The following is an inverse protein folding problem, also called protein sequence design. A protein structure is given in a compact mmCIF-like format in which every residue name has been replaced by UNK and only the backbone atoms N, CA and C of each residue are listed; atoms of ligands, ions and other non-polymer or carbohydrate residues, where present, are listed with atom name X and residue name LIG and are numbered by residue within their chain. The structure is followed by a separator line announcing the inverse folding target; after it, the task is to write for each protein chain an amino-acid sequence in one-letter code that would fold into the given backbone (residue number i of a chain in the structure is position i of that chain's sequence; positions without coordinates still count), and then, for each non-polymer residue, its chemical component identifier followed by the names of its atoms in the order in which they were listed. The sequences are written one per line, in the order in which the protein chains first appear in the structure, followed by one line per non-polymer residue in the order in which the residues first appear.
data_IF_655649578245
#
_entry.id   IF_655649578245
#
_cell.length_a   1.000
_cell.length_b   1.000
_cell.length_c   1.000
_cell.angle_alpha   90.00
_cell.angle_beta   90.00
_cell.angle_gamma   90.00
#
_symmetry.space_group_name_H-M   'P 1'
#
loop_
_entity.id
_entity.type
_entity.pdbx_description
1 polymer ?
#
# COMPACT_ATOMS: atom_id res chain seq x y z
N UNK A 1 19.67 8.47 13.44
CA UNK A 1 19.73 7.64 12.73
C UNK A 1 18.25 6.97 12.85
N UNK A 2 17.07 6.45 11.86
CA UNK A 2 15.96 5.85 11.88
C UNK A 2 15.96 4.70 11.69
N UNK A 3 15.82 3.69 12.91
CA UNK A 3 15.47 2.58 12.97
C UNK A 3 14.56 1.72 12.11
N UNK A 4 14.65 0.98 10.68
CA UNK A 4 13.55 0.71 9.91
C UNK A 4 12.99 -0.37 11.05
N UNK A 5 11.06 0.61 10.33
CA UNK A 5 10.10 -0.05 10.96
C UNK A 5 9.86 -1.69 10.74
N UNK A 6 9.43 -2.37 11.99
CA UNK A 6 8.95 -3.58 11.27
C UNK A 6 7.75 -3.88 11.56
N UNK A 7 6.45 -3.07 12.35
CA UNK A 7 5.31 -3.06 12.35
C UNK A 7 5.02 -2.33 11.48
N UNK A 8 4.48 -2.37 10.25
CA UNK A 8 4.19 -1.33 9.28
C UNK A 8 2.79 -0.75 9.86
N UNK A 9 1.57 -1.30 9.91
CA UNK A 9 0.28 -1.01 9.72
C UNK A 9 0.02 -0.21 11.26
N UNK A 10 1.05 0.86 11.91
CA UNK A 10 1.01 1.73 12.74
C UNK A 10 1.29 3.34 11.84
N UNK A 11 0.78 4.19 12.37
CA UNK A 11 1.00 5.71 12.01
C UNK A 11 2.72 6.11 11.95
N UNK A 12 3.86 5.27 13.06
CA UNK A 12 5.18 5.32 12.79
C UNK A 12 5.49 4.02 12.10
N UNK A 13 5.17 2.82 11.79
CA UNK A 13 5.64 1.62 10.76
C UNK A 13 4.89 2.52 9.21
N UNK A 14 3.74 3.10 9.11
CA UNK A 14 3.18 3.17 7.49
C UNK A 14 4.87 4.49 7.51
N UNK A 15 4.35 5.77 8.28
CA UNK A 15 5.27 6.72 8.03
C UNK A 15 7.13 6.36 7.83
N UNK A 16 7.20 5.53 8.50
CA UNK A 16 8.57 4.93 8.57
C UNK A 16 9.21 4.50 7.44
N UNK A 17 7.93 3.33 6.84
CA UNK A 17 8.27 2.59 5.03
C UNK A 17 8.37 3.58 4.09
N UNK A 18 7.24 4.82 3.96
CA UNK A 18 7.51 6.17 3.12
C UNK A 18 8.80 6.66 3.36
N UNK A 19 9.68 6.77 4.46
CA UNK A 19 11.07 7.59 4.59
C UNK A 19 11.70 6.83 4.01
N UNK A 20 12.02 5.07 3.72
CA UNK A 20 12.65 4.46 3.63
C UNK A 20 12.69 4.09 2.27
N UNK A 21 11.57 4.64 1.43
CA UNK A 21 11.53 4.87 0.12
C UNK A 21 12.34 6.26 -0.50
N UNK A 22 12.05 6.49 0.24
CA UNK A 22 12.79 8.36 -0.02
C UNK A 22 13.85 8.48 0.32
N UNK A 23 14.28 7.74 1.32
CA UNK A 23 15.82 7.44 1.55
C UNK A 23 17.01 6.09 0.30
N UNK A 24 15.70 5.63 0.22
CA UNK A 24 16.23 4.48 -0.94
C UNK A 24 16.06 5.05 -2.25
N UNK A 25 15.68 5.68 -2.88
CA UNK A 25 15.03 5.95 -4.06
C UNK A 25 15.06 7.67 -4.30
N UNK A 26 15.18 8.08 -3.51
CA UNK A 26 14.70 9.64 -3.66
C UNK A 26 13.59 10.51 -3.74
N UNK A 27 12.66 9.19 -3.89
CA UNK A 27 11.10 9.84 -3.77
C UNK A 27 10.31 8.64 -3.63
N UNK A 28 8.91 8.92 -3.37
CA UNK A 28 8.06 7.73 -3.42
C UNK A 28 7.05 7.52 -4.49
N UNK A 29 7.79 8.12 -5.58
CA UNK A 29 7.12 7.55 -6.75
C UNK A 29 6.98 6.02 -7.22
N UNK A 30 5.94 5.63 -7.37
CA UNK A 30 5.55 3.55 -7.91
C UNK A 30 4.53 3.44 -8.81
N UNK A 31 4.39 2.03 -9.37
CA UNK A 31 3.33 1.55 -9.32
C UNK A 31 2.28 1.34 -8.45
N UNK A 32 2.62 0.52 -7.55
CA UNK A 32 2.39 -0.29 -6.69
C UNK A 32 3.13 -0.01 -5.34
N UNK A 33 1.98 -0.45 -4.07
CA UNK A 33 2.65 -0.82 -2.85
C UNK A 33 1.85 -1.24 -2.22
N UNK A 34 2.23 -2.68 -1.69
CA UNK A 34 1.84 -3.85 -1.19
C UNK A 34 1.87 -3.67 0.45
N UNK A 35 1.46 -3.50 1.68
CA UNK A 35 1.42 -3.60 2.56
C UNK A 35 1.05 -4.05 3.79
N UNK A 36 1.61 -5.67 3.93
CA UNK A 36 1.47 -6.60 4.91
C UNK A 36 2.21 -5.97 6.91
N UNK A 37 1.40 -6.65 7.29
CA UNK A 37 1.74 -6.52 9.03
C UNK A 37 3.28 -5.75 9.24
N UNK A 38 4.15 -7.31 8.91
CA UNK A 38 5.53 -7.02 9.04
C UNK A 38 6.15 -6.79 7.77
N UNK A 39 6.24 -6.55 6.83
CA UNK A 39 6.66 -6.74 5.61
C UNK A 39 5.97 -6.25 3.70
N UNK A 40 6.92 -5.07 3.07
CA UNK A 40 6.04 -4.66 1.79
C UNK A 40 6.47 -4.92 0.81
N UNK A 41 5.92 -4.88 -0.62
CA UNK A 41 6.27 -5.10 -1.88
C UNK A 41 5.92 -4.07 -2.40
N UNK A 42 7.12 -3.27 -3.30
CA UNK A 42 7.19 -1.87 -4.37
C UNK A 42 7.09 -2.19 -5.65
N UNK A 43 6.74 -1.93 -6.46
CA UNK A 43 6.85 -2.08 -7.60
C UNK A 43 6.98 -0.65 -8.26
N UNK A 44 8.21 -0.51 -9.07
CA UNK A 44 8.33 0.86 -9.93
C UNK A 44 9.12 0.48 -11.43
N UNK A 45 9.23 2.00 -12.00
CA UNK A 45 9.52 2.15 -13.57
C UNK A 45 11.26 1.29 -13.21
N UNK A 46 11.55 0.41 -14.45
CA UNK A 46 12.79 0.25 -14.98
C UNK A 46 13.31 1.51 -15.46
N UNK A 47 13.94 2.13 -14.99
CA UNK A 47 14.92 3.42 -15.98
C UNK A 47 15.54 3.18 -17.16
N UNK A 48 16.01 1.38 -17.14
CA UNK A 48 16.51 1.34 -18.07
C UNK A 48 16.14 0.61 -19.27
N UNK A 49 14.59 0.14 -18.91
CA UNK A 49 14.10 -0.93 -20.16
C UNK A 49 12.36 -0.31 -19.49
N UNK A 50 11.74 0.31 -20.25
CA UNK A 50 10.30 1.03 -20.12
C UNK A 50 9.77 -0.01 -20.28
N UNK A 51 9.86 -1.72 -20.95
CA UNK A 51 8.87 -2.70 -20.78
C UNK A 51 8.92 -3.30 -19.52
N UNK A 52 9.87 -3.00 -18.91
CA UNK A 52 9.67 -3.65 -17.22
C UNK A 52 9.68 -2.69 -15.93
N UNK A 53 9.12 -3.57 -15.24
CA UNK A 53 9.06 -2.88 -13.90
C UNK A 53 9.75 -3.62 -12.93
N UNK A 54 10.68 -3.06 -11.91
CA UNK A 54 11.05 -3.33 -10.65
C UNK A 54 10.58 -3.62 -9.33
N UNK A 55 10.65 -4.88 -9.07
CA UNK A 55 10.03 -5.27 -7.85
C UNK A 55 11.08 -5.20 -6.30
N UNK A 56 11.06 -4.45 -5.36
CA UNK A 56 11.66 -4.84 -4.22
C UNK A 56 10.59 -5.11 -3.25
N UNK A 57 11.48 -6.03 -1.61
CA UNK A 57 10.78 -6.73 -0.97
C UNK A 57 11.33 -5.89 0.23
N UNK A 58 10.81 -5.31 1.05
CA UNK A 58 10.76 -4.91 2.57
C UNK A 58 10.46 -5.43 3.52
N UNK A 59 11.86 -5.77 4.66
CA UNK A 59 11.26 -6.30 5.91
C UNK A 59 12.26 -6.28 6.54
N UNK A 60 12.20 -4.77 7.30
CA UNK A 60 12.90 -3.83 8.17
C UNK A 60 14.48 -3.13 7.40
N UNK A 61 14.19 -3.18 5.61
CA UNK A 61 15.20 -2.65 4.67
C UNK A 61 14.70 -3.31 3.40
N UNK A 62 14.77 -2.18 2.28
CA UNK A 62 14.52 -2.68 1.20
C UNK A 62 15.47 -3.72 0.45
N UNK A 63 15.27 -4.58 -0.47
CA UNK A 63 16.36 -5.59 -0.68
C UNK A 63 16.44 -4.80 -2.14
N UNK A 64 17.12 -5.76 -2.68
CA UNK A 64 17.58 -5.66 -4.31
C UNK A 64 16.72 -6.06 -5.25
N UNK A 65 16.29 -5.08 -6.35
CA UNK A 65 15.23 -4.95 -7.08
C UNK A 65 15.25 -6.71 -7.90
N UNK A 66 14.12 -7.36 -8.15
CA UNK A 66 13.76 -8.40 -9.49
C UNK A 66 12.98 -7.55 -10.74
N UNK A 67 13.78 -7.44 -11.77
CA UNK A 67 13.01 -7.00 -12.93
C UNK A 67 11.95 -7.96 -13.26
N UNK A 68 10.59 -7.54 -13.71
CA UNK A 68 9.37 -8.31 -14.23
C UNK A 68 8.69 -7.59 -15.54
N UNK A 69 8.34 -8.57 -16.76
CA UNK A 69 7.34 -7.63 -17.60
C UNK A 69 6.69 -6.72 -16.64
N UNK A 70 6.72 -5.21 -17.17
CA UNK A 70 5.65 -4.14 -16.81
C UNK A 70 4.34 -4.88 -16.97
N UNK A 71 3.37 -4.77 -16.01
CA UNK A 71 1.72 -4.68 -16.30
C UNK A 71 0.98 -3.59 -16.98
N UNK A 72 0.11 -3.90 -17.91
CA UNK A 72 -0.54 -3.29 -18.99
C UNK A 72 -1.43 -1.64 -18.11
N UNK A 73 -1.47 -1.89 -16.66
CA UNK A 73 -2.15 -1.24 -16.37
C UNK A 73 -1.56 -0.40 -15.12
N UNK A 74 -0.56 -0.66 -15.24
CA UNK A 74 0.68 0.32 -14.53
C UNK A 74 0.62 1.80 -14.60
N UNK A 75 0.56 2.46 -13.49
CA UNK A 75 0.58 3.90 -13.52
C UNK A 75 1.62 4.14 -12.43
N UNK A 76 2.30 5.54 -13.16
CA UNK A 76 3.00 5.87 -12.28
C UNK A 76 2.22 6.86 -10.94
N UNK A 77 1.93 6.99 -10.03
CA UNK A 77 2.01 7.91 -9.21
C UNK A 77 2.62 8.08 -7.64
N UNK A 78 2.70 9.27 -6.89
CA UNK A 78 3.07 9.32 -5.94
C UNK A 78 2.36 8.51 -4.74
N UNK A 79 2.91 7.23 -4.41
CA UNK A 79 2.49 6.67 -3.66
C UNK A 79 2.22 6.59 -2.32
N UNK A 80 3.10 7.80 -1.66
CA UNK A 80 2.73 8.69 -0.32
C UNK A 80 1.74 9.85 -0.80
N UNK A 81 0.66 9.97 -1.50
CA UNK A 81 0.11 11.24 -2.10
C UNK A 81 -0.98 11.10 -0.80
N UNK A 82 -1.23 10.83 0.28
CA UNK A 82 -2.11 10.50 1.13
C UNK A 82 -1.74 11.04 3.12
N UNK A 83 -2.59 10.93 3.63
CA UNK A 83 -2.72 11.31 5.23
C UNK A 83 -2.36 9.79 6.06
N UNK A 84 -1.41 9.35 6.00
CA UNK A 84 -1.14 8.36 7.13
C UNK A 84 -1.90 8.00 7.99
N UNK A 85 -2.22 9.11 9.03
CA UNK A 85 -3.07 8.65 9.87
C UNK A 85 -4.38 8.21 9.72
N UNK A 86 -4.85 9.08 8.59
CA UNK A 86 -5.98 8.82 7.86
C UNK A 86 -6.24 6.88 7.68
N UNK A 87 -5.00 6.76 7.13
CA UNK A 87 -5.12 5.74 6.42
C UNK A 87 -4.88 4.42 7.88
N UNK A 88 -4.71 4.70 8.96
CA UNK A 88 -4.05 3.76 10.32
C UNK A 88 -5.44 3.92 10.60
N UNK A 89 -6.25 5.22 10.70
CA UNK A 89 -7.84 4.98 11.22
C UNK A 89 -8.28 3.91 10.70
N UNK A 90 -8.73 3.89 9.19
CA UNK A 90 -9.38 3.16 8.65
C UNK A 90 -8.90 1.68 8.46
N UNK A 91 -7.57 1.86 8.63
CA UNK A 91 -7.11 0.27 9.07
C UNK A 91 -7.75 -0.36 10.33
N UNK A 92 -7.95 0.36 11.25
CA UNK A 92 -8.53 -0.34 12.60
C UNK A 92 -9.81 -0.17 12.56
N UNK A 93 -10.62 0.44 11.65
CA UNK A 93 -12.16 0.41 12.16
C UNK A 93 -12.14 -0.44 10.37
N UNK A 94 -11.29 -1.45 9.98
CA UNK A 94 -12.14 -1.90 8.40
C UNK A 94 -12.75 -3.33 8.55
N UNK A 95 -12.09 -4.10 9.80
CA UNK A 95 -12.80 -5.81 10.28
C UNK A 95 -14.40 -5.33 11.15
N UNK A 96 -14.64 -3.91 11.47
CA UNK A 96 -16.16 -3.37 11.81
C UNK A 96 -17.40 -3.32 10.22
N UNK A 97 -16.37 -2.45 10.14
CA UNK A 97 -16.93 -1.92 8.57
C UNK A 97 -17.27 -2.59 7.21
N UNK A 98 -16.29 -3.63 7.86
CA UNK A 98 -17.04 -4.69 6.88
C UNK A 98 -18.03 -6.22 7.47
N UNK A 99 -18.21 -5.80 8.99
CA UNK A 99 -19.42 -6.93 9.40
C UNK A 99 -17.90 -8.35 9.39
N UNK A 100 -16.76 -7.86 9.87
CA UNK A 100 -15.77 -9.10 10.35
C UNK A 100 -15.82 -9.06 11.54
N UNK A 101 -15.82 -10.28 12.42
CA UNK A 101 -15.28 -9.91 13.79
C UNK A 101 -14.50 -9.92 13.95
N UNK A 102 -13.85 -9.41 15.05
CA UNK A 102 -12.08 -9.36 15.07
C UNK A 102 -11.37 -10.04 15.39
N UNK A 103 -11.79 -11.30 16.21
CA UNK A 103 -11.19 -12.89 16.50
C UNK A 103 -11.60 -13.78 15.15
N UNK A 104 -12.71 -13.09 13.94
CA UNK A 104 -12.17 -14.25 13.00
C UNK A 104 -11.36 -13.51 11.97
N UNK A 105 -10.62 -12.19 11.89
CA UNK A 105 -9.77 -11.40 11.15
C UNK A 105 -9.06 -12.29 11.08
N UNK A 106 -8.07 -12.96 9.56
CA UNK A 106 -7.20 -13.90 9.68
C UNK A 106 -5.79 -12.80 8.53
N UNK A 107 -6.39 -11.64 8.12
CA UNK A 107 -5.45 -11.54 7.17
C UNK A 107 -6.00 -10.16 7.11
N UNK A 108 -4.96 -9.12 6.97
CA UNK A 108 -4.95 -7.95 6.91
C UNK A 108 -4.10 -7.04 6.11
N UNK A 109 -4.32 -5.99 4.95
CA UNK A 109 -3.26 -5.55 4.48
C UNK A 109 -3.32 -3.95 3.33
N UNK A 110 -3.00 -3.67 3.10
CA UNK A 110 -2.74 -2.21 2.36
C UNK A 110 -2.29 -2.32 0.89
N UNK A 111 -3.18 -1.99 0.08
CA UNK A 111 -2.79 -1.86 -1.27
C UNK A 111 -2.86 -0.60 -2.15
N UNK A 112 -1.83 0.26 -2.62
CA UNK A 112 -1.42 1.26 -2.58
C UNK A 112 -1.20 1.38 -4.22
N UNK A 113 -2.13 2.04 -5.14
CA UNK A 113 -2.12 1.64 -6.59
C UNK A 113 -2.60 2.86 -7.44
N UNK A 114 -1.90 3.45 -8.52
CA UNK A 114 -2.27 3.94 -9.07
C UNK A 114 -3.53 4.13 -9.74
N UNK A 115 -4.56 5.07 -9.38
CA UNK A 115 -6.28 4.94 -9.44
C UNK A 115 -6.08 6.04 -11.24
N UNK A 116 -7.28 5.79 -11.84
CA UNK A 116 -7.77 6.07 -13.15
C UNK A 116 -8.25 7.10 -13.47
N UNK A 117 -8.22 8.38 -12.39
CA UNK A 117 -7.91 9.56 -12.35
C UNK A 117 -6.66 10.82 -12.26
N UNK A 118 -7.28 11.76 -11.91
CA UNK A 118 -6.09 12.50 -11.70
C UNK A 118 -6.78 13.46 -9.85
N UNK A 119 -5.40 13.81 -9.77
CA UNK A 119 -5.60 14.60 -7.88
C UNK A 119 -5.82 13.73 -7.14
N UNK A 120 -6.36 13.83 -5.88
CA UNK A 120 -6.87 12.87 -5.41
C UNK A 120 -6.86 10.75 -6.21
N UNK A 121 -7.77 11.27 -7.05
CA UNK A 121 -8.06 9.60 -7.70
C UNK A 121 -7.01 9.80 -8.25
N UNK A 122 -6.17 9.95 -8.36
CA UNK A 122 -4.61 9.26 -9.30
C UNK A 122 -3.80 7.94 -8.07
N UNK A 123 -3.99 8.50 -6.90
CA UNK A 123 -4.16 7.29 -5.88
C UNK A 123 -5.23 6.32 -5.73
N UNK A 124 -5.27 5.22 -5.38
CA UNK A 124 -6.29 4.73 -4.87
C UNK A 124 -5.68 3.63 -3.40
N UNK A 125 -6.16 3.77 -2.53
CA UNK A 125 -5.83 2.71 -0.98
C UNK A 125 -6.69 1.87 -0.96
N UNK A 126 -6.57 0.60 -1.14
CA UNK A 126 -7.92 -0.45 -0.47
C UNK A 126 -7.25 -1.06 0.75
N UNK A 127 -7.81 -1.50 1.57
CA UNK A 127 -7.94 -1.92 2.98
C UNK A 127 -8.67 -3.59 2.75
N UNK A 128 -7.70 -4.16 2.95
CA UNK A 128 -8.08 -5.93 3.05
C UNK A 128 -8.44 -6.33 4.31
N UNK A 129 -9.44 -7.08 4.16
CA UNK A 129 -9.63 -7.56 5.32
C UNK A 129 -10.42 -8.96 5.06
N UNK A 130 -9.81 -10.46 5.71
CA UNK A 130 -10.39 -11.65 5.17
C UNK A 130 -10.34 -12.39 6.83
N UNK A 131 -11.65 -13.50 6.57
CA UNK A 131 -11.48 -14.45 7.46
C UNK A 131 -11.34 -15.56 6.98
N UNK A 132 -11.71 -16.84 7.46
CA UNK A 132 -12.00 -17.98 7.22
C UNK A 132 -13.18 -18.21 5.93
N UNK A 133 -14.54 -17.56 6.01
CA UNK A 133 -15.75 -17.16 5.55
C UNK A 133 -15.79 -16.39 4.63
N UNK A 134 -14.45 -15.82 4.21
CA UNK A 134 -14.95 -14.54 2.85
C UNK A 134 -13.79 -13.37 3.75
N UNK A 135 -13.44 -12.52 2.68
CA UNK A 135 -12.58 -11.44 2.67
C UNK A 135 -13.43 -10.19 1.69
N UNK A 136 -13.57 -8.49 2.26
CA UNK A 136 -13.91 -7.60 1.95
C UNK A 136 -12.48 -6.82 1.82
N UNK A 137 -12.86 -5.28 1.14
CA UNK A 137 -12.02 -4.41 1.12
C UNK A 137 -13.27 -2.96 1.60
N UNK A 138 -11.87 -1.98 1.60
CA UNK A 138 -12.79 -0.53 1.50
C UNK A 138 -11.73 0.05 0.55
N UNK A 139 -12.26 0.54 -0.01
CA UNK A 139 -11.34 1.58 -1.42
C UNK A 139 -11.36 2.93 -1.42
N UNK A 140 -10.32 3.84 -0.95
CA UNK A 140 -10.54 5.45 -0.92
C UNK A 140 -9.28 5.85 -1.73
N UNK A 141 -9.68 7.32 -2.22
CA UNK A 141 -9.02 8.09 -2.93
C UNK A 141 -7.53 8.74 -2.09
N UNK A 142 -6.73 9.15 -2.43
CA UNK A 142 -5.46 9.56 -1.78
C UNK A 142 -5.82 10.87 -0.54
N UNK A 143 -7.03 11.75 -1.01
CA UNK A 143 -7.54 12.82 0.30
C UNK A 143 -8.76 11.69 1.39
N UNK A 144 -8.60 10.53 1.31
CA UNK A 144 -9.27 9.79 1.82
C UNK A 144 -10.79 9.80 1.99
N UNK A 145 -11.31 10.00 0.69
CA UNK A 145 -12.78 9.68 0.15
C UNK A 145 -13.11 7.91 0.24
N UNK A 146 -13.84 7.48 0.51
CA UNK A 146 -14.07 6.34 0.79
C UNK A 146 -14.95 6.41 -0.75
N UNK A 147 -14.27 5.24 -1.86
CA UNK A 147 -14.53 5.40 -3.07
C UNK A 147 -15.57 4.09 -3.30
N UNK A 148 -15.32 2.95 -2.55
CA UNK A 148 -16.01 1.91 -2.73
C UNK A 148 -15.80 1.21 -0.99
N UNK A 149 -16.99 0.18 -0.93
CA UNK A 149 -16.70 -0.79 0.15
C UNK A 149 -17.37 -2.13 -0.25
N UNK A 150 -16.55 -3.05 -0.60
CA UNK A 150 -16.75 -4.44 -0.63
C UNK A 150 -17.07 -5.55 0.59
N UNK A 151 -18.09 -6.02 0.74
CA UNK A 151 -18.58 -6.55 2.02
C UNK A 151 -18.06 -8.21 1.12
N UNK A 152 -17.31 -9.40 2.27
CA UNK A 152 -17.34 -10.37 1.98
C UNK A 152 -18.36 -10.89 1.54
#
# INVERSE_FOLDING_TARGET
MLTPPRQLHSLGGLTGLLDQMRQRFGDTMGYRLVVYPEYANLTRPDPAEQRRELNYHYRGGWDDARATPRSGDARLVDLAAFDPATIVGVLRGAPETLGIAPDEVTNTYLIFDGGPGEGPDALTISVYVSSDFGGGYIALAGDGTVKRINYP
#
